data_IF_600131058636
#
_entry.id   IF_600131058636
#
_cell.length_a   1.000
_cell.length_b   1.000
_cell.length_c   1.000
_cell.angle_alpha   90.00
_cell.angle_beta   90.00
_cell.angle_gamma   90.00
#
_symmetry.space_group_name_H-M   'P 1'
#
loop_
_entity.id
_entity.type
_entity.pdbx_description
1 polymer ?
#
# COMPACT_ATOMS: atom_id res chain seq x y z
N UNK A 1 5.53 32.36 14.24
CA UNK A 1 5.02 31.40 13.92
C UNK A 1 3.78 32.05 12.88
N UNK A 2 3.44 33.13 12.51
CA UNK A 2 2.54 33.99 11.72
C UNK A 2 2.89 34.12 10.78
N UNK A 3 4.14 34.02 10.58
CA UNK A 3 4.94 34.01 9.15
C UNK A 3 5.56 32.61 8.62
N UNK A 4 5.31 31.86 9.38
CA UNK A 4 5.66 30.53 8.73
C UNK A 4 4.65 29.77 8.38
N UNK A 5 3.62 29.33 8.77
CA UNK A 5 2.80 29.02 8.19
C UNK A 5 2.09 29.29 6.64
N UNK A 6 1.74 30.07 6.78
CA UNK A 6 1.73 30.39 4.79
C UNK A 6 2.38 30.34 4.07
N UNK A 7 3.86 30.64 4.65
CA UNK A 7 5.18 30.22 3.55
C UNK A 7 5.06 28.50 3.78
N UNK A 8 4.84 28.00 4.99
CA UNK A 8 5.30 26.61 4.34
C UNK A 8 3.91 26.34 4.09
N UNK A 9 2.92 26.77 4.10
CA UNK A 9 1.39 26.02 3.12
C UNK A 9 1.62 26.18 1.66
N UNK A 10 2.15 27.80 1.24
CA UNK A 10 2.58 27.98 -0.57
C UNK A 10 3.26 27.47 -1.06
N UNK A 11 4.76 27.40 -0.26
CA UNK A 11 5.70 26.47 -0.39
C UNK A 11 5.62 24.66 -0.47
N UNK A 12 4.51 24.32 -0.06
CA UNK A 12 3.78 23.30 -0.09
C UNK A 12 3.39 22.90 -0.93
N UNK A 13 1.97 23.94 -1.51
CA UNK A 13 1.63 24.43 -2.54
C UNK A 13 2.35 24.44 -4.21
N UNK A 14 2.82 24.81 -4.07
CA UNK A 14 4.15 25.40 -5.10
C UNK A 14 4.38 24.04 -5.37
N UNK A 15 5.39 23.43 -4.66
CA UNK A 15 5.85 21.83 -4.87
C UNK A 15 4.61 20.96 -4.98
N UNK A 16 3.53 20.76 -4.84
CA UNK A 16 2.69 20.02 -5.60
C UNK A 16 2.16 20.79 -6.75
N UNK A 17 2.29 21.81 -7.50
CA UNK A 17 2.14 22.33 -8.53
C UNK A 17 3.61 21.94 -9.86
N UNK A 18 3.96 22.14 -8.62
CA UNK A 18 5.58 22.25 -9.51
C UNK A 18 6.22 20.82 -9.81
N UNK A 19 6.00 19.59 -9.17
CA UNK A 19 6.08 17.96 -8.94
C UNK A 19 5.11 17.07 -9.55
N UNK A 20 3.72 17.78 -9.41
CA UNK A 20 2.79 16.53 -9.30
C UNK A 20 1.38 17.49 -10.13
N UNK A 21 1.25 18.65 -10.50
CA UNK A 21 0.66 19.71 -10.81
C UNK A 21 -0.74 18.94 -11.97
N UNK A 22 0.09 18.46 -12.63
CA UNK A 22 -0.63 17.21 -13.49
C UNK A 22 -1.84 16.56 -13.45
N UNK A 23 -0.98 15.86 -12.63
CA UNK A 23 -1.98 14.69 -12.05
C UNK A 23 -2.94 15.01 -10.38
N UNK A 24 -2.58 15.67 -9.25
CA UNK A 24 -2.32 15.52 -7.96
C UNK A 24 -2.64 16.92 -7.35
N UNK A 25 -3.70 17.72 -8.56
CA UNK A 25 -3.69 18.93 -7.94
C UNK A 25 -4.87 19.85 -6.79
N UNK A 26 -5.89 18.29 -6.55
CA UNK A 26 -7.26 18.92 -5.47
C UNK A 26 -6.96 18.03 -4.30
N UNK A 27 -6.54 16.94 -4.08
CA UNK A 27 -6.02 16.10 -3.68
C UNK A 27 -5.65 15.89 -1.76
N UNK A 28 -4.80 17.27 -1.44
CA UNK A 28 -4.33 17.24 -0.04
C UNK A 28 -5.21 18.72 0.24
N UNK A 29 -5.81 18.69 1.86
CA UNK A 29 -5.92 19.51 2.46
C UNK A 29 -4.91 19.83 3.57
N UNK A 30 -3.83 19.68 3.41
CA UNK A 30 -3.18 20.09 4.22
C UNK A 30 -2.31 21.66 4.03
N UNK A 31 -2.37 22.12 2.93
CA UNK A 31 -2.07 23.54 2.61
C UNK A 31 -3.56 24.62 3.43
N UNK A 32 -4.34 24.06 2.58
CA UNK A 32 -6.24 24.28 2.92
C UNK A 32 -6.32 24.42 4.65
N UNK A 33 -5.41 23.57 5.36
CA UNK A 33 -5.41 22.97 6.81
C UNK A 33 -4.14 24.35 7.56
N UNK A 34 -3.31 24.67 7.11
CA UNK A 34 -2.26 25.36 7.81
C UNK A 34 -2.55 26.59 7.19
N UNK A 35 -3.39 27.47 5.97
CA UNK A 35 -4.63 28.09 5.98
C UNK A 35 -4.69 28.65 6.63
N UNK A 36 -6.19 27.72 7.42
CA UNK A 36 -6.88 28.07 8.25
C UNK A 36 -6.67 28.25 9.38
N UNK A 37 -5.93 27.57 9.93
CA UNK A 37 -4.87 27.90 11.33
C UNK A 37 -4.46 29.21 10.96
N UNK A 38 -3.35 29.32 10.29
CA UNK A 38 -2.90 31.37 9.86
C UNK A 38 -4.22 32.11 10.29
N UNK A 39 -4.90 31.81 9.44
CA UNK A 39 -5.72 32.95 9.17
C UNK A 39 -6.46 33.14 10.63
N UNK A 40 -6.84 31.87 11.41
CA UNK A 40 -7.37 32.32 12.99
C UNK A 40 -6.52 33.32 14.11
N UNK A 41 -5.32 32.31 13.91
CA UNK A 41 -4.58 33.00 14.50
C UNK A 41 -3.99 34.33 14.92
N UNK A 42 -4.28 34.79 12.87
CA UNK A 42 -3.75 36.20 12.99
C UNK A 42 -5.13 37.23 13.24
N UNK A 43 -6.10 36.74 13.19
CA UNK A 43 -7.37 37.10 13.74
C UNK A 43 -7.02 37.56 15.02
N UNK A 44 -6.68 36.39 15.51
CA UNK A 44 -6.35 36.43 17.42
C UNK A 44 -5.69 37.69 17.91
N UNK A 45 -4.23 37.38 17.04
CA UNK A 45 -3.30 38.70 17.28
C UNK A 45 -3.26 39.93 16.92
N UNK A 46 -4.71 40.76 16.16
CA UNK A 46 -5.22 41.38 15.68
C UNK A 46 -5.95 42.14 16.72
N UNK A 47 -6.28 41.29 17.70
CA UNK A 47 -7.38 41.87 19.27
C UNK A 47 -8.55 41.87 18.60
N UNK A 48 -9.16 41.20 17.92
CA UNK A 48 -10.40 40.76 17.69
C UNK A 48 -11.45 40.51 19.00
N UNK A 49 -12.68 40.40 19.08
CA UNK A 49 -13.61 40.08 20.00
C UNK A 49 -13.58 38.75 19.63
N UNK A 50 -13.38 38.16 21.19
CA UNK A 50 -13.94 35.85 21.10
C UNK A 50 -15.03 35.91 20.86
N UNK A 51 -15.84 35.91 20.38
CA UNK A 51 -17.19 36.21 19.74
C UNK A 51 -16.53 35.71 17.84
N UNK A 52 -16.22 36.73 17.51
CA UNK A 52 -16.34 36.92 16.60
C UNK A 52 -15.28 35.81 15.65
N UNK A 53 -14.11 35.61 16.70
CA UNK A 53 -13.02 34.81 16.37
C UNK A 53 -13.22 33.23 16.52
N UNK A 54 -14.35 32.95 17.31
CA UNK A 54 -15.22 31.53 17.76
C UNK A 54 -16.20 31.23 15.97
N UNK A 55 -16.36 32.57 15.58
CA UNK A 55 -17.13 32.58 14.37
C UNK A 55 -16.70 32.15 13.32
N UNK A 56 -15.40 33.17 13.03
CA UNK A 56 -14.55 32.78 12.32
C UNK A 56 -13.71 31.66 12.15
N UNK A 57 -13.35 30.69 13.65
CA UNK A 57 -12.54 29.66 13.64
C UNK A 57 -13.99 28.27 12.92
N UNK A 58 -14.96 28.29 13.58
CA UNK A 58 -16.38 27.78 12.72
C UNK A 58 -16.21 27.33 11.29
N UNK A 59 -16.08 29.19 10.51
CA UNK A 59 -16.51 28.72 9.48
C UNK A 59 -14.68 28.43 8.59
N UNK A 60 -13.92 28.45 9.29
CA UNK A 60 -12.80 28.31 8.83
C UNK A 60 -12.49 26.43 9.11
N UNK A 61 -13.15 25.57 9.95
CA UNK A 61 -13.31 24.33 10.35
C UNK A 61 -14.44 24.29 9.38
N UNK A 62 -15.36 24.24 9.04
CA UNK A 62 -16.46 24.00 8.10
C UNK A 62 -15.44 23.90 6.62
N UNK A 63 -14.86 25.48 5.96
CA UNK A 63 -13.95 24.85 4.94
C UNK A 63 -13.10 23.74 4.60
N UNK A 64 -12.53 23.68 6.22
CA UNK A 64 -10.96 22.52 6.16
C UNK A 64 -12.41 20.99 5.63
N UNK A 65 -13.57 20.94 6.70
CA UNK A 65 -14.26 19.87 6.43
C UNK A 65 -14.68 19.47 5.12
N UNK A 66 -15.11 20.80 4.59
CA UNK A 66 -15.85 21.16 3.29
C UNK A 66 -14.51 20.37 2.11
N UNK A 67 -13.39 21.02 2.04
CA UNK A 67 -12.27 20.47 1.44
C UNK A 67 -11.80 19.23 1.24
N UNK A 68 -11.74 18.57 3.04
CA UNK A 68 -11.73 17.26 2.63
C UNK A 68 -12.56 16.30 2.30
N UNK A 69 -13.83 16.58 2.50
CA UNK A 69 -14.69 15.75 1.81
C UNK A 69 -14.70 15.50 0.66
N UNK A 70 -14.34 16.85 -0.41
CA UNK A 70 -14.04 17.35 -1.53
C UNK A 70 -12.89 16.51 -1.96
N UNK A 71 -11.58 16.12 -1.34
CA UNK A 71 -10.23 15.54 -1.58
C UNK A 71 -10.42 14.63 -1.06
N UNK A 72 -11.49 13.53 -0.10
CA UNK A 72 -11.79 12.41 -0.22
C UNK A 72 -12.83 11.92 -0.95
N UNK A 73 -13.32 12.52 -1.87
CA UNK A 73 -14.01 12.10 -3.12
C UNK A 73 -15.18 11.96 -3.18
N UNK A 74 -16.29 12.21 -1.91
CA UNK A 74 -17.53 12.20 -1.04
C UNK A 74 -18.17 12.60 -1.54
N UNK A 75 -17.78 14.07 -2.01
CA UNK A 75 -17.91 15.76 -3.21
C UNK A 75 -17.23 15.41 -4.27
N UNK A 76 -18.12 15.18 -5.26
CA UNK A 76 -17.91 14.96 -6.71
C UNK A 76 -17.52 16.40 -7.45
N UNK A 77 -18.35 16.90 -7.41
CA UNK A 77 -18.45 18.06 -8.50
C UNK A 77 -16.94 19.10 -8.04
N UNK A 78 -15.99 18.93 -9.02
CA UNK A 78 -14.78 19.82 -8.73
C UNK A 78 -15.47 21.43 -8.60
N UNK A 79 -16.34 21.76 -9.31
CA UNK A 79 -16.68 23.22 -9.59
C UNK A 79 -16.95 24.27 -8.22
N UNK A 80 -17.36 22.81 -6.87
CA UNK A 80 -17.72 23.48 -5.56
C UNK A 80 -16.06 24.39 -5.04
N UNK A 81 -15.02 24.15 -5.47
CA UNK A 81 -13.86 23.90 -5.40
C UNK A 81 -13.54 25.73 -5.82
N UNK A 82 -13.95 25.96 -7.08
CA UNK A 82 -13.68 27.64 -8.01
C UNK A 82 -14.97 28.16 -6.87
N UNK A 83 -16.02 27.51 -6.46
CA UNK A 83 -17.04 28.42 -5.36
C UNK A 83 -16.61 29.25 -4.42
N UNK A 84 -15.83 28.14 -3.75
CA UNK A 84 -15.12 28.15 -2.29
C UNK A 84 -14.53 28.83 -2.37
N UNK A 85 -13.47 29.12 -2.85
CA UNK A 85 -11.98 30.18 -3.31
C UNK A 85 -12.49 31.46 -3.74
N UNK A 86 -13.70 31.71 -4.73
CA UNK A 86 -14.59 32.79 -5.34
C UNK A 86 -14.83 33.67 -4.16
N UNK A 87 -15.76 32.57 -3.64
CA UNK A 87 -16.22 33.38 -2.02
C UNK A 87 -15.93 34.33 -0.96
N UNK A 88 -14.45 32.84 -0.78
CA UNK A 88 -13.73 33.96 -0.04
C UNK A 88 -12.85 34.91 -0.32
N UNK A 89 -12.72 35.17 -1.55
CA UNK A 89 -11.82 36.18 -2.26
C UNK A 89 -13.24 37.23 -2.51
N UNK A 90 -14.17 37.39 -2.43
CA UNK A 90 -15.10 38.45 -2.46
C UNK A 90 -15.49 38.40 -0.88
N UNK A 91 -15.67 37.98 -0.28
CA UNK A 91 -15.90 38.37 1.07
C UNK A 91 -14.06 38.84 1.91
N UNK A 92 -13.24 38.80 1.59
CA UNK A 92 -12.03 39.22 1.97
C UNK A 92 -11.73 40.95 1.11
N UNK A 93 -12.23 40.62 -0.05
CA UNK A 93 -12.24 42.22 -0.83
C UNK A 93 -13.56 42.73 -0.28
N UNK A 94 -14.65 42.43 0.29
CA UNK A 94 -15.49 43.30 0.38
C UNK A 94 -15.39 43.59 2.18
N UNK A 95 -14.86 42.84 2.86
CA UNK A 95 -14.53 44.20 4.24
C UNK A 95 -12.90 44.35 4.23
N UNK A 96 -12.15 44.15 2.98
CA UNK A 96 -11.37 45.69 2.74
C UNK A 96 -11.64 46.69 1.89
N UNK A 97 -13.02 46.75 1.33
CA UNK A 97 -13.52 48.11 0.53
C UNK A 97 -13.09 48.95 1.07
N UNK A 98 -13.07 49.30 2.22
CA UNK A 98 -13.03 50.69 3.16
C UNK A 98 -11.34 51.12 2.86
N UNK A 99 -10.63 50.06 3.45
CA UNK A 99 -9.53 50.62 3.14
C UNK A 99 -8.57 51.08 1.22
N UNK A 100 -9.33 50.34 1.02
CA UNK A 100 -9.10 50.33 -0.77
C UNK A 100 -9.41 51.37 -1.87
N UNK A 101 -10.57 51.53 -0.86
CA UNK A 101 -11.28 53.02 -1.59
C UNK A 101 -11.34 53.60 -1.28
N UNK A 102 -10.25 54.45 0.08
CA UNK A 102 -9.72 55.11 1.41
C UNK A 102 -8.11 55.20 0.77
N UNK A 103 -7.49 54.65 -0.15
CA UNK A 103 -5.93 54.69 -0.89
C UNK A 103 -5.51 54.45 0.70
N UNK A 104 -5.54 53.63 1.78
CA UNK A 104 -4.78 53.55 3.02
C UNK A 104 -3.85 52.23 2.57
N UNK A 105 -2.58 52.60 1.89
CA UNK A 105 -1.65 51.68 1.30
C UNK A 105 -0.89 50.66 2.53
N UNK A 106 -1.09 51.35 3.84
CA UNK A 106 -0.80 50.64 4.53
C UNK A 106 -1.05 49.38 4.99
N UNK A 107 -2.77 49.75 4.78
CA UNK A 107 -3.35 48.68 5.39
C UNK A 107 -3.95 47.46 4.55
N UNK A 108 -3.58 48.41 3.25
CA UNK A 108 -3.57 47.04 2.39
C UNK A 108 -2.31 46.13 2.22
N UNK A 109 -1.38 46.83 2.03
CA UNK A 109 -0.06 45.58 2.22
C UNK A 109 0.02 44.77 3.14
N UNK A 110 -0.65 45.33 4.40
CA UNK A 110 -1.07 43.98 5.26
C UNK A 110 -2.08 42.90 5.00
N UNK A 111 -3.02 43.18 4.30
CA UNK A 111 -3.63 41.96 3.65
C UNK A 111 -3.14 41.39 1.85
N UNK A 112 -2.92 42.10 1.35
CA UNK A 112 -2.16 41.67 0.14
C UNK A 112 -1.56 39.96 0.17
N UNK A 113 -1.19 39.74 0.96
CA UNK A 113 -0.36 38.12 1.25
C UNK A 113 -1.55 37.25 1.41
N UNK A 114 -2.94 37.90 1.85
CA UNK A 114 -4.03 36.68 2.41
C UNK A 114 -4.81 36.86 1.33
N UNK A 115 -4.70 38.20 0.16
CA UNK A 115 -5.78 37.96 -1.36
C UNK A 115 -4.96 37.54 -2.60
N UNK A 116 -3.93 36.99 -2.48
CA UNK A 116 -2.55 37.34 -3.35
C UNK A 116 -3.01 35.50 -2.97
N UNK A 117 -2.82 35.47 -1.86
CA UNK A 117 -2.70 33.64 -2.19
C UNK A 117 -4.21 33.00 -2.32
N UNK A 118 -5.92 33.52 -1.79
CA UNK A 118 -6.99 32.99 -2.23
C UNK A 118 -7.13 33.10 -3.28
N UNK A 119 -6.77 34.27 -3.88
CA UNK A 119 -7.02 34.44 -5.63
C UNK A 119 -5.90 33.52 -6.12
N UNK A 120 -4.33 32.86 -5.59
CA UNK A 120 -4.03 31.57 -6.58
C UNK A 120 -4.83 30.36 -6.33
N UNK A 121 -5.46 30.55 -5.12
CA UNK A 121 -6.12 28.96 -5.16
C UNK A 121 -7.38 29.05 -5.61
N UNK A 122 -8.00 29.94 -6.01
CA UNK A 122 -9.07 30.61 -7.45
C UNK A 122 -8.39 30.34 -8.60
N UNK A 123 -7.47 30.76 -9.14
CA UNK A 123 -6.70 30.65 -10.50
C UNK A 123 -6.20 29.32 -10.97
N UNK A 124 -5.75 28.26 -9.79
CA UNK A 124 -5.16 27.10 -9.54
C UNK A 124 -6.96 26.01 -10.02
N UNK A 125 -8.12 26.19 -8.89
CA UNK A 125 -8.91 25.29 -9.63
C UNK A 125 -9.33 25.92 -10.77
N UNK A 126 -9.42 26.80 -11.57
CA UNK A 126 -9.45 26.70 -13.03
C UNK A 126 -8.47 25.99 -13.70
N UNK A 127 -7.10 25.36 -13.35
CA UNK A 127 -6.30 24.64 -13.64
C UNK A 127 -6.71 23.14 -13.75
N UNK A 128 -7.63 22.36 -13.16
CA UNK A 128 -8.26 21.17 -12.69
C UNK A 128 -8.33 20.20 -13.73
N UNK A 129 -7.66 19.77 -14.42
CA UNK A 129 -8.18 18.68 -15.32
C UNK A 129 -9.34 17.36 -15.04
N UNK A 130 -10.33 17.15 -15.28
CA UNK A 130 -11.17 15.96 -14.82
C UNK A 130 -10.05 14.70 -16.06
N UNK A 131 -9.96 13.66 -15.52
CA UNK A 131 -9.57 12.46 -16.12
C UNK A 131 -10.48 12.00 -16.35
N UNK A 132 -11.28 11.61 -18.02
CA UNK A 132 -12.35 10.73 -18.16
C UNK A 132 -12.03 9.61 -18.67
N UNK A 133 -10.52 9.00 -18.83
CA UNK A 133 -10.07 7.70 -19.68
C UNK A 133 -10.46 6.79 -18.88
N UNK A 134 -11.25 6.85 -17.41
CA UNK A 134 -11.42 5.49 -16.52
C UNK A 134 -10.25 4.88 -15.98
N UNK A 135 -9.00 5.23 -15.90
CA UNK A 135 -8.23 4.86 -15.12
C UNK A 135 -8.28 5.29 -14.16
N UNK A 136 -7.35 4.93 -13.02
CA UNK A 136 -7.11 5.47 -11.74
C UNK A 136 -5.69 6.21 -12.02
N UNK A 137 -5.69 7.65 -11.60
CA UNK A 137 -4.60 8.45 -11.56
C UNK A 137 -4.19 8.84 -9.93
N UNK A 138 -2.64 8.49 -9.97
CA UNK A 138 -2.13 8.80 -8.68
C UNK A 138 -2.69 9.76 -7.90
N UNK A 139 -2.94 9.98 -6.69
CA UNK A 139 -3.39 11.17 -5.81
C UNK A 139 -2.57 11.10 -4.51
N UNK A 140 -2.98 12.24 -3.93
CA UNK A 140 -1.92 13.00 -2.92
C UNK A 140 -2.23 12.04 -1.24
N UNK A 141 -1.05 11.58 -1.11
CA UNK A 141 -0.87 10.57 0.23
C UNK A 141 -1.39 9.26 -0.58
N UNK A 142 -1.17 8.61 -1.84
CA UNK A 142 -0.54 7.28 -2.14
C UNK A 142 1.16 7.01 -2.51
N UNK A 143 1.22 6.53 -2.33
CA UNK A 143 2.51 6.17 -2.31
C UNK A 143 2.92 5.16 -4.03
N UNK A 144 4.82 5.31 -4.36
CA UNK A 144 5.38 5.21 -5.23
C UNK A 144 4.98 3.32 -5.26
N UNK A 145 4.54 2.76 -4.67
CA UNK A 145 4.00 0.85 -4.60
C UNK A 145 3.05 0.82 -4.18
N UNK A 146 1.89 2.15 -4.12
CA UNK A 146 0.25 1.57 -4.13
C UNK A 146 -0.32 3.11 -3.70
N UNK A 147 -1.36 2.86 -4.32
CA UNK A 147 -3.00 3.43 -4.12
C UNK A 147 -3.39 3.46 -3.06
N UNK A 148 -3.75 4.29 -2.26
CA UNK A 148 -4.52 4.32 -0.69
C UNK A 148 -5.87 3.79 -1.25
N UNK A 149 -5.87 3.53 0.02
CA UNK A 149 -7.46 2.75 -0.15
C UNK A 149 -8.53 3.68 0.80
N UNK A 150 -9.38 4.51 0.27
CA UNK A 150 -10.42 5.74 0.99
C UNK A 150 -11.99 5.73 1.47
N UNK A 151 -12.39 4.68 0.79
CA UNK A 151 -13.66 4.21 0.79
C UNK A 151 -13.83 2.98 1.89
N UNK A 152 -12.95 3.35 3.14
CA UNK A 152 -13.01 2.20 4.14
C UNK A 152 -13.99 2.11 4.74
N UNK A 153 -14.50 1.25 5.67
CA UNK A 153 -15.60 1.59 6.64
C UNK A 153 -14.72 2.13 7.95
N UNK A 154 -15.33 2.91 8.90
CA UNK A 154 -14.71 3.90 9.82
C UNK A 154 -14.02 3.09 10.57
N UNK A 155 -14.34 1.93 11.42
CA UNK A 155 -13.14 1.00 12.07
C UNK A 155 -12.10 0.29 11.46
N UNK A 156 -12.65 0.31 9.98
CA UNK A 156 -10.90 0.05 9.05
C UNK A 156 -9.82 1.21 8.99
N UNK A 157 -10.17 2.14 9.12
CA UNK A 157 -9.65 3.37 9.44
C UNK A 157 -9.11 3.36 10.66
N UNK A 158 -9.55 3.76 11.82
CA UNK A 158 -9.16 3.36 13.37
C UNK A 158 -8.04 2.18 13.61
N UNK A 159 -8.28 1.08 13.42
CA UNK A 159 -7.71 -0.13 13.89
C UNK A 159 -6.07 0.57 13.66
N UNK A 160 -5.64 0.77 12.58
CA UNK A 160 -4.34 1.23 12.26
C UNK A 160 -3.52 1.44 13.14
N UNK A 161 -4.45 2.50 14.03
CA UNK A 161 -4.02 3.90 15.30
C UNK A 161 -3.88 2.96 16.04
N UNK A 162 -4.51 1.52 16.41
CA UNK A 162 -4.90 1.63 17.84
C UNK A 162 -4.08 -0.05 17.87
N UNK A 163 -3.74 -0.80 16.73
CA UNK A 163 -3.11 -1.61 16.51
C UNK A 163 -1.63 -1.66 15.18
N UNK A 164 -0.80 -0.74 16.11
CA UNK A 164 0.40 0.04 15.19
C UNK A 164 1.24 -1.06 14.82
N UNK A 165 1.73 -2.27 16.02
CA UNK A 165 2.80 -2.94 14.99
C UNK A 165 2.02 -3.88 14.64
N UNK A 166 2.77 -4.50 13.29
CA UNK A 166 2.27 -5.69 12.93
C UNK A 166 2.24 -7.10 13.40
N UNK A 167 3.35 -7.45 14.36
CA UNK A 167 3.31 -8.14 14.79
C UNK A 167 2.16 -8.84 15.67
N UNK A 168 1.69 -7.47 16.69
CA UNK A 168 0.59 -7.48 17.21
C UNK A 168 -0.80 -7.42 16.67
N UNK A 169 -0.48 -7.26 15.06
CA UNK A 169 -2.21 -7.50 14.39
C UNK A 169 -1.99 -8.84 13.77
N UNK A 170 -1.61 -10.44 13.79
CA UNK A 170 -1.43 -10.95 13.32
C UNK A 170 -2.65 -12.02 13.37
N UNK A 171 -2.91 -12.47 12.63
CA UNK A 171 -4.05 -13.73 12.80
C UNK A 171 -3.20 -14.71 11.91
N UNK A 172 -3.68 -16.26 12.61
CA UNK A 172 -2.79 -16.83 12.34
C UNK A 172 -3.72 -18.35 11.87
N UNK A 173 -3.89 -19.19 11.22
CA UNK A 173 -4.07 -20.25 11.11
C UNK A 173 -3.22 -21.38 10.65
N UNK A 174 -3.05 -22.56 10.91
CA UNK A 174 -2.24 -23.92 10.37
C UNK A 174 -3.55 -24.41 9.57
N UNK A 175 -3.24 -25.43 8.90
CA UNK A 175 -4.01 -25.97 8.12
C UNK A 175 -2.81 -27.00 7.20
N UNK A 176 -4.32 -28.39 7.04
CA UNK A 176 -3.71 -29.20 6.48
C UNK A 176 -4.48 -29.41 4.46
N UNK A 177 -3.42 -29.48 3.52
CA UNK A 177 -3.34 -29.62 2.37
C UNK A 177 -3.64 -31.01 1.86
N UNK A 178 -4.64 -31.70 1.26
CA UNK A 178 -4.78 -32.71 0.84
C UNK A 178 -4.24 -32.54 -0.82
N UNK A 179 -3.01 -33.30 -1.20
CA UNK A 179 -2.35 -32.45 -2.29
C UNK A 179 -2.22 -33.99 -3.36
N UNK A 180 -3.40 -34.81 -3.78
CA UNK A 180 -2.52 -36.20 -4.11
C UNK A 180 -3.07 -35.91 -5.89
N UNK A 181 -4.32 -35.43 -6.21
CA UNK A 181 -4.76 -34.05 -7.23
C UNK A 181 -3.41 -33.67 -7.82
N UNK A 182 -2.98 -32.68 -6.83
CA UNK A 182 -2.13 -31.43 -7.32
C UNK A 182 -0.93 -32.14 -7.52
N UNK A 183 -0.88 -33.69 -7.01
CA UNK A 183 0.66 -34.08 -7.09
C UNK A 183 0.94 -34.47 -8.85
N UNK A 184 -0.76 -35.11 -9.16
CA UNK A 184 -0.85 -35.89 -10.47
C UNK A 184 -0.98 -34.66 -11.21
N UNK A 185 -1.09 -33.79 -11.22
CA UNK A 185 -1.21 -32.33 -11.96
C UNK A 185 0.51 -31.93 -12.25
N UNK A 186 1.17 -31.84 -10.97
CA UNK A 186 2.36 -31.04 -11.11
C UNK A 186 3.15 -32.43 -12.24
N UNK A 187 2.80 -33.65 -11.82
CA UNK A 187 3.85 -34.66 -12.86
C UNK A 187 3.71 -34.65 -14.33
N UNK A 188 2.08 -33.91 -14.99
CA UNK A 188 1.24 -33.70 -16.09
C UNK A 188 2.06 -32.61 -16.49
N UNK A 189 2.61 -31.42 -16.21
CA UNK A 189 3.04 -30.56 -16.51
C UNK A 189 4.77 -30.84 -16.36
N UNK A 190 5.02 -31.39 -15.43
CA UNK A 190 6.48 -32.14 -16.04
C UNK A 190 6.68 -32.79 -17.50
N UNK A 191 5.74 -33.77 -17.51
CA UNK A 191 5.79 -34.19 -18.89
C UNK A 191 5.72 -33.83 -20.55
N UNK A 192 4.48 -32.44 -19.49
CA UNK A 192 4.55 -31.55 -20.95
C UNK A 192 5.70 -30.64 -21.38
N UNK A 193 6.98 -31.02 -20.53
CA UNK A 193 8.24 -30.05 -20.55
C UNK A 193 8.66 -28.91 -19.51
N UNK A 194 7.73 -28.87 -18.08
CA UNK A 194 8.24 -28.01 -17.30
C UNK A 194 8.78 -29.04 -16.15
N UNK A 195 10.08 -28.96 -16.52
CA UNK A 195 11.06 -29.84 -16.10
C UNK A 195 11.19 -29.64 -14.30
N UNK A 196 11.24 -27.98 -14.24
CA UNK A 196 11.25 -27.93 -12.82
C UNK A 196 10.17 -27.37 -11.87
N UNK A 197 8.70 -27.92 -13.03
CA UNK A 197 7.55 -27.66 -12.30
C UNK A 197 7.28 -28.03 -10.71
N UNK A 198 6.35 -27.61 -9.87
CA UNK A 198 6.28 -28.18 -8.89
C UNK A 198 5.31 -27.13 -7.59
N UNK A 199 4.66 -27.70 -6.39
CA UNK A 199 4.02 -26.69 -5.27
C UNK A 199 3.91 -25.95 -5.61
N UNK A 200 5.48 -25.24 -5.08
CA UNK A 200 5.71 -23.40 -5.47
C UNK A 200 4.71 -22.81 -6.58
N UNK A 201 4.94 -23.35 -7.45
CA UNK A 201 4.87 -22.87 -8.46
C UNK A 201 3.03 -22.50 -8.50
N UNK A 202 2.48 -23.63 -8.12
CA UNK A 202 0.66 -24.03 -7.98
C UNK A 202 0.20 -23.09 -6.91
N UNK A 203 1.25 -23.03 -5.91
CA UNK A 203 0.57 -22.01 -4.86
C UNK A 203 0.48 -20.81 -5.19
N UNK A 204 1.32 -20.21 -5.72
CA UNK A 204 1.83 -18.71 -6.08
C UNK A 204 0.62 -18.65 -7.40
N UNK A 205 0.25 -19.34 -8.42
CA UNK A 205 -1.08 -19.37 -9.28
C UNK A 205 -1.72 -19.13 -8.62
N UNK A 206 -1.81 -20.11 -7.40
CA UNK A 206 -3.52 -20.10 -6.66
C UNK A 206 -3.75 -19.09 -6.12
N UNK A 207 -2.59 -18.45 -5.39
CA UNK A 207 -2.16 -17.29 -4.76
C UNK A 207 -2.30 -15.73 -5.62
N UNK A 208 -1.79 -15.59 -7.18
CA UNK A 208 -2.83 -14.98 -8.25
C UNK A 208 -3.75 -15.14 -8.63
N UNK A 209 -4.17 -16.36 -9.06
CA UNK A 209 -6.04 -16.59 -8.59
C UNK A 209 -6.95 -16.13 -7.82
N UNK A 210 -6.58 -16.01 -6.09
CA UNK A 210 -7.12 -15.40 -5.04
C UNK A 210 -7.23 -14.25 -5.21
N UNK A 211 -6.08 -13.32 -5.03
CA UNK A 211 -5.61 -11.63 -5.71
C UNK A 211 -6.77 -11.11 -6.38
N UNK A 212 -6.96 -12.05 -8.23
CA UNK A 212 -7.71 -11.50 -9.01
C UNK A 212 -9.37 -11.59 -8.66
N UNK A 213 -9.63 -12.27 -7.80
CA UNK A 213 -10.99 -12.40 -7.16
C UNK A 213 -11.35 -11.51 -5.93
N UNK A 214 -10.04 -11.46 -5.18
CA UNK A 214 -10.41 -10.87 -3.79
C UNK A 214 -9.18 -9.98 -3.41
N UNK A 215 -9.21 -8.87 -4.33
CA UNK A 215 -8.16 -7.54 -4.65
C UNK A 215 -7.72 -7.59 -3.08
N UNK A 216 -8.62 -7.43 -1.99
CA UNK A 216 -7.96 -6.37 -0.79
C UNK A 216 -7.36 -7.31 0.06
N UNK A 217 -6.69 -8.92 -0.46
CA UNK A 217 -5.81 -9.38 -0.22
C UNK A 217 -4.22 -9.22 -0.65
N UNK A 218 -4.17 -8.06 -1.65
CA UNK A 218 -3.38 -7.48 -2.25
C UNK A 218 -2.80 -6.04 -1.67
N UNK A 219 -4.16 -5.52 -0.38
CA UNK A 219 -3.50 -4.36 0.34
C UNK A 219 -2.06 -4.11 1.13
N UNK A 220 -1.56 -3.05 1.84
CA UNK A 220 -0.69 -3.38 2.98
C UNK A 220 -1.12 -2.19 3.44
N UNK A 221 -0.38 -2.05 4.68
CA UNK A 221 -0.48 -0.60 5.78
C UNK A 221 1.51 -0.16 5.49
N UNK A 222 1.20 1.14 5.32
CA UNK A 222 2.08 2.11 5.69
C UNK A 222 1.96 3.51 6.46
N UNK A 223 2.15 3.92 7.04
CA UNK A 223 1.99 5.28 7.55
C UNK A 223 1.14 5.06 8.57
N UNK A 224 0.16 3.85 9.02
CA UNK A 224 -0.92 3.68 9.78
C UNK A 224 -2.30 3.46 8.78
N UNK A 225 -1.90 3.89 7.03
CA UNK A 225 -3.13 3.91 6.25
C UNK A 225 -2.91 2.38 5.44
N UNK A 226 -4.22 2.18 5.28
CA UNK A 226 -4.20 0.88 4.13
C UNK A 226 -4.29 1.43 2.45
N UNK A 227 -3.37 0.89 1.62
CA UNK A 227 -3.09 0.77 0.03
C UNK A 227 -3.28 -0.28 -0.06
N UNK A 228 -3.71 -0.54 -1.61
CA UNK A 228 -3.55 -1.16 -2.61
C UNK A 228 -2.49 -1.28 -3.66
N UNK A 229 -2.16 -2.40 -3.78
CA UNK A 229 -0.97 -2.67 -4.76
C UNK A 229 -1.47 -2.91 -6.15
N UNK A 230 -2.79 -2.74 -6.70
CA UNK A 230 -3.14 -2.61 -7.51
C UNK A 230 -3.17 -4.24 -8.39
N UNK A 231 -2.37 -4.07 -9.70
CA UNK A 231 -2.35 -4.94 -10.32
C UNK A 231 -1.36 -5.47 -10.12
N UNK A 232 -0.40 -5.28 -9.45
CA UNK A 232 1.26 -5.17 -9.40
C UNK A 232 1.16 -5.99 -8.00
N UNK A 233 1.25 -7.67 -8.06
CA UNK A 233 1.58 -8.88 -6.71
C UNK A 233 2.82 -8.97 -7.09
N UNK A 234 3.15 -8.44 -6.21
CA UNK A 234 4.62 -8.55 -5.12
C UNK A 234 5.08 -10.11 -4.45
N UNK A 235 5.34 -10.41 -4.94
CA UNK A 235 5.85 -12.19 -4.40
C UNK A 235 7.21 -12.45 -3.97
N UNK A 236 7.50 -12.36 -2.63
CA UNK A 236 8.79 -12.37 -2.12
C UNK A 236 9.24 -13.81 -1.49
N UNK A 237 9.96 -14.26 -1.60
CA UNK A 237 10.77 -15.89 -1.03
C UNK A 237 11.55 -15.79 -0.92
N UNK A 238 12.59 -16.06 0.02
CA UNK A 238 13.71 -16.51 0.47
C UNK A 238 14.69 -17.75 -0.58
N UNK A 239 15.70 -17.82 -1.39
CA UNK A 239 16.54 -18.36 -1.75
C UNK A 239 17.34 -18.91 -1.09
N UNK A 240 17.96 -20.21 -0.75
CA UNK A 240 19.54 -20.80 -0.87
C UNK A 240 19.82 -21.09 -2.03
N UNK A 241 21.24 -20.20 -2.30
CA UNK A 241 22.13 -21.17 -3.99
C UNK A 241 22.51 -22.15 -3.30
N UNK A 242 23.25 -22.61 -2.31
CA UNK A 242 23.59 -23.84 -1.75
C UNK A 242 22.89 -24.61 -0.61
N UNK A 243 22.73 -25.73 -0.76
CA UNK A 243 22.07 -26.13 0.73
C UNK A 243 23.22 -26.60 2.06
N UNK A 244 23.68 -25.54 2.25
CA UNK A 244 25.11 -25.41 3.14
C UNK A 244 24.20 -24.19 4.44
N UNK A 245 24.81 -24.89 5.46
CA UNK A 245 24.36 -24.01 6.28
C UNK A 245 25.65 -22.49 6.96
N UNK A 246 26.50 -22.30 5.91
CA UNK A 246 27.04 -21.38 5.59
C UNK A 246 27.31 -20.23 4.67
N UNK A 247 25.85 -21.07 3.35
CA UNK A 247 25.52 -20.55 2.60
C UNK A 247 24.37 -19.01 2.82
N UNK A 248 25.07 -18.05 2.17
CA UNK A 248 24.24 -16.67 2.56
C UNK A 248 22.74 -17.07 1.99
N UNK A 249 21.51 -16.59 2.61
CA UNK A 249 20.17 -16.76 2.47
C UNK A 249 20.25 -14.99 1.28
N UNK A 250 19.50 -15.89 0.02
CA UNK A 250 18.47 -13.89 -0.84
C UNK A 250 17.64 -14.56 -0.66
N UNK A 251 16.74 -13.35 -1.63
CA UNK A 251 15.73 -13.05 -1.54
C UNK A 251 15.18 -12.66 -2.90
N UNK A 252 14.56 -13.36 -3.63
CA UNK A 252 13.35 -13.57 -4.61
C UNK A 252 12.73 -12.41 -4.31
N UNK A 253 11.94 -11.34 -5.47
CA UNK A 253 10.92 -10.51 -5.79
C UNK A 253 10.61 -11.00 -6.62
N UNK A 254 9.19 -11.16 -7.47
CA UNK A 254 8.56 -11.68 -8.35
C UNK A 254 7.57 -10.44 -8.47
N UNK A 255 7.06 -10.34 -9.82
CA UNK A 255 6.04 -9.10 -10.15
C UNK A 255 5.36 -9.74 -11.12
N UNK A 256 3.85 -10.10 -10.27
CA UNK A 256 2.86 -10.96 -11.05
C UNK A 256 1.91 -10.38 -11.47
N UNK A 257 0.66 -10.30 -12.39
CA UNK A 257 -0.28 -9.70 -12.59
C UNK A 257 -0.97 -10.67 -12.21
N UNK A 258 -2.50 -9.84 -11.62
CA UNK A 258 -4.07 -10.49 -12.12
C UNK A 258 -4.18 -11.80 -13.14
N UNK A 259 -3.93 -11.29 -14.04
CA UNK A 259 -4.05 -12.08 -15.15
C UNK A 259 -3.07 -13.68 -15.16
N UNK A 260 -2.43 -13.13 -14.78
CA UNK A 260 -1.19 -14.40 -14.76
C UNK A 260 -1.57 -15.95 -14.84
N UNK A 261 -0.95 -16.86 -15.40
CA UNK A 261 -1.22 -18.27 -15.55
C UNK A 261 -0.50 -18.84 -15.03
N UNK A 262 -0.52 -20.39 -14.86
CA UNK A 262 0.51 -20.87 -13.65
C UNK A 262 1.48 -20.99 -14.89
N UNK A 263 1.73 -21.07 -16.35
CA UNK A 263 2.74 -21.24 -17.13
C UNK A 263 3.68 -19.92 -16.68
N UNK A 264 2.98 -18.72 -17.13
CA UNK A 264 3.64 -17.34 -16.40
C UNK A 264 4.52 -17.73 -15.65
N UNK A 265 3.71 -17.78 -14.24
CA UNK A 265 4.49 -18.14 -12.80
C UNK A 265 5.16 -19.10 -13.12
N UNK A 266 5.26 -19.99 -13.72
CA UNK A 266 6.41 -20.98 -13.73
C UNK A 266 7.91 -20.38 -14.59
N UNK A 267 7.50 -19.84 -15.88
CA UNK A 267 8.29 -19.11 -16.58
C UNK A 267 9.26 -17.78 -15.77
N UNK A 268 8.29 -16.70 -15.01
CA UNK A 268 8.97 -15.88 -14.53
C UNK A 268 9.38 -16.29 -13.40
N UNK A 269 8.86 -17.04 -12.45
CA UNK A 269 9.92 -17.46 -11.37
C UNK A 269 11.45 -18.14 -11.60
N UNK A 270 11.09 -18.93 -12.68
CA UNK A 270 12.51 -19.26 -13.41
C UNK A 270 13.43 -18.05 -13.10
N UNK A 271 13.22 -17.52 -14.51
CA UNK A 271 13.39 -16.54 -14.74
C UNK A 271 14.23 -15.64 -13.62
N UNK A 272 13.77 -15.33 -12.28
CA UNK A 272 14.29 -15.06 -10.96
C UNK A 272 15.16 -15.67 -10.07
N UNK A 273 14.90 -17.06 -10.18
CA UNK A 273 15.78 -18.00 -9.68
C UNK A 273 17.00 -17.84 -10.22
N UNK A 274 17.05 -17.64 -11.52
CA UNK A 274 18.09 -18.09 -13.07
C UNK A 274 18.78 -17.17 -12.31
N UNK A 275 18.11 -15.84 -12.36
CA UNK A 275 19.17 -14.36 -12.52
C UNK A 275 19.64 -14.74 -11.05
N UNK A 276 18.94 -14.65 -10.00
CA UNK A 276 19.29 -14.76 -8.71
C UNK A 276 20.82 -15.74 -8.16
N UNK A 277 20.80 -17.25 -8.64
CA UNK A 277 21.96 -18.01 -8.89
C UNK A 277 22.67 -17.66 -9.59
N UNK A 278 22.56 -17.00 -10.94
CA UNK A 278 23.64 -16.59 -11.43
C UNK A 278 24.31 -14.75 -11.66
N UNK A 279 23.77 -14.34 -10.61
CA UNK A 279 24.07 -13.00 -9.62
C UNK A 279 25.40 -13.28 -9.06
N UNK A 280 26.67 -12.33 -9.07
CA UNK A 280 27.36 -12.92 -8.59
C UNK A 280 26.91 -12.67 -6.76
N UNK A 281 27.84 -12.88 -5.64
CA UNK A 281 27.55 -12.55 -4.57
C UNK A 281 27.67 -10.90 -4.20
N UNK A 282 27.68 -10.41 -5.04
CA UNK A 282 27.66 -8.65 -4.99
C UNK A 282 26.75 -8.23 -5.71
N UNK A 283 25.08 -8.86 -5.43
CA UNK A 283 24.31 -8.51 -5.87
C UNK A 283 23.86 -6.88 -5.06
N UNK A 284 22.87 -5.85 -5.47
CA UNK A 284 22.76 -4.50 -5.17
C UNK A 284 22.35 -4.75 -3.63
N UNK A 285 21.37 -5.80 -3.28
CA UNK A 285 20.83 -6.44 -1.87
C UNK A 285 22.00 -6.40 -0.78
N UNK A 286 22.96 -7.20 -1.28
CA UNK A 286 24.39 -7.96 -0.57
C UNK A 286 25.07 -6.37 -0.59
N UNK A 287 25.08 -5.65 -0.98
CA UNK A 287 26.08 -4.34 -1.34
C UNK A 287 25.53 -3.27 -0.18
N UNK A 288 24.19 -3.08 -0.50
CA UNK A 288 23.51 -2.33 0.56
C UNK A 288 23.24 -2.66 2.34
N UNK A 289 23.50 -3.99 2.10
CA UNK A 289 23.08 -4.59 3.55
C UNK A 289 24.89 -5.03 4.01
N UNK A 290 25.79 -5.08 3.14
CA UNK A 290 27.23 -5.04 3.80
C UNK A 290 27.58 -3.29 4.00
N UNK A 291 26.93 -2.40 3.29
CA UNK A 291 27.26 -0.97 3.52
C UNK A 291 27.02 -0.36 4.98
N UNK A 292 25.42 -1.05 5.40
CA UNK A 292 24.94 -1.40 6.63
C UNK A 292 25.94 -1.92 7.70
N UNK A 293 26.62 -2.92 7.49
CA UNK A 293 27.62 -3.80 8.51
C UNK A 293 28.61 -2.98 8.89
N UNK A 294 29.10 -1.74 7.92
CA UNK A 294 29.99 -1.26 8.19
C UNK A 294 29.87 0.52 9.01
N UNK A 295 28.71 0.22 9.45
CA UNK A 295 28.21 1.05 10.40
C UNK A 295 28.11 0.80 11.83
N UNK A 296 29.09 2.00 12.38
CA UNK A 296 28.71 1.97 13.92
C UNK A 296 27.59 1.56 14.41
N UNK A 297 27.56 1.19 15.28
CA UNK A 297 25.91 1.06 15.50
C UNK A 297 24.84 1.76 16.22
N UNK A 298 25.57 3.08 16.69
CA UNK A 298 24.74 4.37 17.02
C UNK A 298 24.09 4.55 15.49
N UNK A 299 25.14 4.76 14.40
CA UNK A 299 24.82 5.22 13.37
C UNK A 299 23.99 4.49 12.26
N UNK A 300 23.60 3.11 12.43
CA UNK A 300 23.26 2.21 11.90
C UNK A 300 22.15 2.07 12.60
N UNK A 301 21.61 2.41 14.03
CA UNK A 301 20.44 2.68 14.59
C UNK A 301 19.60 3.84 14.25
N UNK A 302 20.06 4.45 13.51
CA UNK A 302 19.78 6.26 13.19
C UNK A 302 19.56 6.17 11.71
N UNK A 303 19.85 5.35 11.19
CA UNK A 303 20.12 5.02 9.43
C UNK A 303 18.57 3.97 9.93
N UNK A 304 18.51 3.31 9.85
CA UNK A 304 16.93 2.32 10.66
C UNK A 304 15.97 2.71 11.08
N UNK A 305 16.10 4.10 11.92
CA UNK A 305 15.05 5.14 12.20
C UNK A 305 14.70 5.95 11.27
N UNK A 306 15.31 6.69 10.08
CA UNK A 306 15.60 7.15 9.16
C UNK A 306 14.51 6.95 8.06
N UNK A 307 15.00 5.34 7.56
CA UNK A 307 14.15 4.52 6.91
C UNK A 307 12.73 4.08 7.20
N UNK A 308 12.70 3.80 8.63
CA UNK A 308 11.39 3.81 9.25
C UNK A 308 10.51 4.84 8.88
N UNK A 309 11.01 6.20 9.55
CA UNK A 309 10.40 7.75 9.20
C UNK A 309 10.30 7.74 7.49
N UNK A 310 11.17 7.92 6.68
CA UNK A 310 10.60 7.85 5.49
C UNK A 310 9.52 6.30 5.16
N UNK A 311 9.23 5.66 5.46
CA UNK A 311 8.63 4.62 5.17
C UNK A 311 7.51 4.97 5.27
N UNK A 312 7.09 5.16 7.26
CA UNK A 312 5.81 5.86 7.71
C UNK A 312 4.88 6.90 6.62
N UNK A 313 5.71 7.81 6.04
CA UNK A 313 5.67 9.13 5.34
C UNK A 313 5.31 8.56 3.67
N UNK A 314 5.77 7.26 3.33
CA UNK A 314 5.88 7.49 1.94
C UNK A 314 6.83 7.60 0.64
N UNK A 315 8.18 8.26 1.45
CA UNK A 315 9.17 8.55 0.88
C UNK A 315 10.21 7.54 1.07
N UNK A 316 10.18 6.17 0.95
CA UNK A 316 11.29 5.42 0.87
C UNK A 316 11.30 5.71 -0.84
N UNK A 317 12.27 5.28 -1.51
CA UNK A 317 13.27 5.34 -2.79
C UNK A 317 12.52 4.14 -3.27
N UNK A 318 11.87 4.05 -4.77
CA UNK A 318 11.53 3.17 -5.39
C UNK A 318 12.59 2.00 -4.97
N UNK A 319 13.57 2.40 -5.63
CA UNK A 319 14.45 0.87 -5.76
C UNK A 319 14.67 0.51 -4.06
N UNK A 320 14.78 1.00 -3.21
CA UNK A 320 14.77 0.27 -1.91
C UNK A 320 13.44 -0.32 -1.49
N UNK A 321 12.36 0.16 -2.12
CA UNK A 321 11.06 -1.07 -2.15
C UNK A 321 11.59 -2.13 -2.73
N UNK A 322 12.24 -1.93 -4.10
CA UNK A 322 12.00 -2.96 -5.15
C UNK A 322 13.39 -4.26 -4.51
N UNK A 323 14.28 -3.66 -3.94
CA UNK A 323 15.14 -4.66 -3.50
C UNK A 323 15.10 -5.38 -1.77
N UNK A 324 14.15 -4.29 -1.65
CA UNK A 324 13.52 -4.98 0.19
C UNK A 324 12.85 -6.11 0.25
N UNK A 325 13.05 -6.87 0.88
CA UNK A 325 11.84 -8.61 1.21
C UNK A 325 11.23 -8.24 2.23
N UNK A 326 11.06 -7.05 2.86
CA UNK A 326 9.85 -6.81 3.46
C UNK A 326 8.69 -5.93 3.15
N UNK A 327 9.31 -5.59 1.63
CA UNK A 327 7.77 -4.65 0.91
C UNK A 327 7.35 -5.55 -0.37
N UNK A 328 6.27 -5.79 0.06
CA UNK A 328 5.27 -6.87 -1.18
C UNK A 328 4.23 -7.69 -0.74
N UNK A 329 3.31 -7.79 -1.19
CA UNK A 329 2.18 -8.36 -1.56
C UNK A 329 1.83 -9.91 -0.39
N UNK A 330 3.40 -10.50 -0.48
CA UNK A 330 3.20 -12.11 0.32
C UNK A 330 4.77 -12.32 0.40
N UNK A 331 4.83 -12.91 1.19
CA UNK A 331 6.02 -13.93 1.22
C UNK A 331 5.53 -15.43 1.97
N UNK A 332 6.30 -15.62 0.78
CA UNK A 332 6.54 -17.39 0.94
C UNK A 332 7.39 -18.01 1.60
N UNK A 333 7.68 -18.67 1.98
CA UNK A 333 8.43 -19.77 2.31
C UNK A 333 8.12 -21.51 2.22
N UNK A 334 9.46 -22.48 1.77
CA UNK A 334 9.59 -23.70 1.35
C UNK A 334 10.67 -24.24 2.56
N UNK A 335 9.54 -24.84 3.76
CA UNK A 335 9.83 -25.48 4.69
C UNK A 335 10.37 -26.69 4.02
N UNK A 336 9.47 -27.28 3.12
CA UNK A 336 9.67 -28.62 2.88
C UNK A 336 11.10 -29.03 2.03
N UNK A 337 11.36 -27.81 1.09
CA UNK A 337 12.92 -28.21 0.75
C UNK A 337 14.00 -27.70 1.95
N UNK A 338 13.49 -27.63 3.16
CA UNK A 338 14.67 -28.04 4.43
C UNK A 338 14.54 -29.08 5.32
N UNK A 339 13.54 -29.78 4.80
CA UNK A 339 13.01 -31.65 5.51
C UNK A 339 12.15 -30.99 6.67
N UNK A 340 11.35 -30.02 6.77
CA UNK A 340 10.67 -29.66 8.02
C UNK A 340 9.49 -29.06 7.86
N UNK A 341 8.36 -29.16 8.68
CA UNK A 341 6.78 -28.74 9.00
C UNK A 341 7.24 -27.84 8.58
N UNK A 342 5.65 -26.89 8.41
CA UNK A 342 5.52 -25.50 8.38
C UNK A 342 5.15 -25.44 9.74
N UNK A 343 6.20 -23.90 9.29
CA UNK A 343 6.34 -22.85 10.75
C UNK A 343 5.50 -21.99 10.79
N UNK A 344 4.69 -21.13 11.96
CA UNK A 344 4.24 -19.81 12.05
C UNK A 344 5.04 -18.83 11.93
N UNK A 345 5.36 -18.07 10.98
CA UNK A 345 6.04 -17.20 10.40
C UNK A 345 5.60 -15.71 10.76
N UNK A 346 6.01 -14.89 11.74
CA UNK A 346 5.61 -13.55 12.33
C UNK A 346 5.60 -12.77 11.61
N UNK A 347 4.54 -11.58 11.11
CA UNK A 347 4.87 -10.49 10.69
C UNK A 347 5.76 -9.82 10.93
N UNK A 348 6.76 -8.84 9.64
CA UNK A 348 7.90 -7.97 9.71
C UNK A 348 7.39 -6.79 10.43
N UNK A 349 7.59 -6.30 11.57
CA UNK A 349 7.45 -4.66 11.75
C UNK A 349 7.73 -3.62 10.78
N UNK A 350 9.30 -3.73 10.31
CA UNK A 350 9.55 -3.14 9.18
C UNK A 350 9.09 -3.35 7.87
N UNK A 351 8.56 -2.31 7.11
CA UNK A 351 7.67 -2.60 5.60
C UNK A 351 6.73 -2.76 5.63
N UNK A 352 5.98 -3.72 4.61
CA UNK A 352 4.48 -3.42 4.44
C UNK A 352 3.88 -4.49 4.14
N UNK A 353 4.17 -6.19 4.29
CA UNK A 353 4.20 -7.04 3.91
C UNK A 353 3.08 -7.84 4.60
N UNK A 354 1.84 -8.20 4.02
CA UNK A 354 0.45 -8.46 4.79
C UNK A 354 0.20 -9.66 4.88
N UNK A 355 1.04 -10.49 4.36
CA UNK A 355 0.69 -12.07 4.31
C UNK A 355 2.20 -12.99 4.53
N UNK A 356 2.22 -13.94 5.07
CA UNK A 356 2.96 -14.87 5.13
C UNK A 356 2.14 -16.13 5.02
N UNK A 357 2.93 -17.09 4.25
CA UNK A 357 2.62 -18.52 3.89
C UNK A 357 4.12 -19.21 4.19
N UNK A 358 3.90 -20.46 5.07
CA UNK A 358 5.12 -21.08 5.07
C UNK A 358 3.63 -22.58 4.31
N UNK A 359 4.94 -23.25 4.00
CA UNK A 359 4.03 -24.79 3.82
C UNK A 359 5.23 -25.85 4.10
N UNK A 360 5.41 -27.22 4.45
CA UNK A 360 6.14 -28.60 4.91
C UNK A 360 6.53 -29.44 3.84
N UNK A 361 6.93 -29.95 4.57
CA UNK A 361 7.40 -31.34 4.28
C UNK A 361 6.17 -31.75 3.39
N UNK A 362 5.56 -33.12 2.42
CA UNK A 362 5.10 -33.55 2.30
C UNK A 362 4.84 -35.54 3.12
N UNK A 363 4.00 -35.52 3.70
CA UNK A 363 3.72 -36.29 4.22
C UNK A 363 2.54 -37.44 3.74
N UNK A 364 2.20 -38.60 3.97
CA UNK A 364 1.10 -39.54 3.64
C UNK A 364 0.47 -39.71 4.91
N UNK A 365 -0.77 -39.98 4.69
CA UNK A 365 -2.15 -40.39 5.73
C UNK A 365 -2.71 -41.39 5.07
N UNK A 366 -3.24 -42.80 5.58
CA UNK A 366 -4.24 -43.46 5.44
C UNK A 366 -5.76 -42.89 6.16
N UNK A 367 -6.68 -42.63 5.15
CA UNK A 367 -7.88 -42.15 5.57
C UNK A 367 -8.88 -43.42 5.10
N UNK A 368 -10.06 -43.89 5.77
CA UNK A 368 -11.17 -44.53 6.09
C UNK A 368 -12.13 -44.05 5.01
N UNK A 369 -12.39 -44.07 3.55
CA UNK A 369 -13.54 -43.83 2.98
C UNK A 369 -14.45 -43.83 3.46
N UNK A 370 -16.10 -43.47 3.13
CA UNK A 370 -17.05 -43.61 3.72
C UNK A 370 -18.05 -45.04 3.16
N UNK A 371 -17.37 -46.16 2.26
CA UNK A 371 -17.07 -47.20 1.84
C UNK A 371 -16.42 -48.43 2.65
N UNK A 372 -15.83 -47.53 3.66
CA UNK A 372 -14.85 -48.69 4.69
C UNK A 372 -13.03 -49.04 4.01
N UNK A 373 -12.85 -48.79 3.01
CA UNK A 373 -12.04 -48.91 2.38
C UNK A 373 -10.75 -47.91 2.70
N UNK A 374 -9.25 -48.13 3.10
CA UNK A 374 -8.24 -47.37 3.42
C UNK A 374 -7.90 -47.03 2.25
N UNK A 375 -8.03 -45.56 1.79
CA UNK A 375 -7.02 -44.56 0.61
C UNK A 375 -5.80 -44.27 1.64
N UNK A 376 -4.82 -43.91 0.38
CA UNK A 376 -3.42 -43.42 0.96
C UNK A 376 -3.51 -41.78 0.46
N UNK A 377 -3.56 -41.15 1.12
CA UNK A 377 -3.60 -39.68 0.68
C UNK A 377 -2.46 -38.86 1.00
N UNK A 378 -2.10 -37.93 0.22
CA UNK A 378 -0.72 -36.90 0.69
C UNK A 378 -1.55 -36.02 0.75
N UNK A 379 -0.38 -35.15 2.06
CA UNK A 379 -0.48 -33.98 2.39
C UNK A 379 0.57 -33.15 2.67
N UNK A 380 0.28 -31.71 3.10
CA UNK A 380 1.14 -30.77 2.86
C UNK A 380 0.90 -30.06 3.98
N UNK A 381 1.15 -29.99 5.27
CA UNK A 381 0.76 -28.50 6.19
C UNK A 381 1.32 -27.37 5.72
N UNK A 382 0.40 -26.06 5.71
CA UNK A 382 0.48 -25.40 5.37
C UNK A 382 -0.08 -23.93 6.89
N UNK A 383 0.48 -22.82 6.99
CA UNK A 383 0.70 -21.83 7.94
C UNK A 383 0.59 -20.42 7.26
N UNK A 384 -1.14 -20.07 7.55
CA UNK A 384 -1.12 -18.16 6.83
C UNK A 384 -1.07 -17.07 8.24
N UNK A 385 0.09 -16.62 8.39
CA UNK A 385 -0.40 -15.53 8.80
C UNK A 385 -0.51 -14.38 8.19
N UNK A 386 -1.28 -13.39 9.04
CA UNK A 386 -2.09 -12.55 8.10
C UNK A 386 -2.45 -11.21 8.50
N UNK A 387 -2.33 -9.92 8.20
CA UNK A 387 -2.41 -8.68 8.67
C UNK A 387 -4.12 -8.17 8.99
N UNK A 388 -4.61 -8.58 10.39
CA UNK A 388 -5.86 -8.60 10.08
C UNK A 388 -6.54 -7.00 9.56
N UNK A 389 -6.16 -5.88 9.64
CA UNK A 389 -5.94 -4.80 9.69
C UNK A 389 -6.28 -4.76 7.84
N UNK A 390 -5.90 -5.44 6.80
CA UNK A 390 -6.06 -5.07 5.14
C UNK A 390 -7.31 -5.28 5.43
N UNK A 391 -8.07 -6.66 5.33
CA UNK A 391 -9.46 -7.33 5.70
C UNK A 391 -9.34 -8.33 6.88
N UNK A 392 -10.99 -8.27 6.88
CA UNK A 392 -11.74 -9.09 8.08
C UNK A 392 -11.46 -10.65 7.90
N UNK A 393 -11.57 -11.16 8.98
CA UNK A 393 -11.46 -12.69 9.11
C UNK A 393 -12.80 -13.15 8.06
N UNK A 394 -14.06 -13.29 7.90
CA UNK A 394 -14.71 -13.32 6.99
C UNK A 394 -13.94 -13.34 5.25
N UNK A 395 -13.72 -12.22 5.08
CA UNK A 395 -12.99 -12.53 3.60
C UNK A 395 -11.46 -13.03 4.00
N UNK A 396 -11.29 -13.36 4.89
CA UNK A 396 -9.83 -14.16 5.00
C UNK A 396 -10.39 -15.61 4.34
N UNK A 397 -11.00 -16.19 4.86
CA UNK A 397 -12.44 -17.47 5.42
C UNK A 397 -12.92 -17.98 3.83
N UNK A 398 -13.20 -16.85 3.70
CA UNK A 398 -13.76 -16.75 2.26
C UNK A 398 -12.62 -17.01 0.56
N UNK A 399 -11.68 -16.65 1.44
CA UNK A 399 -9.74 -16.71 0.17
C UNK A 399 -9.78 -17.77 0.22
N UNK A 400 -9.60 -18.29 2.05
CA UNK A 400 -8.86 -19.73 2.10
C UNK A 400 -9.56 -20.78 1.15
N UNK A 401 -10.69 -20.58 1.55
CA UNK A 401 -12.00 -21.44 1.06
C UNK A 401 -11.44 -21.70 -0.67
N UNK A 402 -11.90 -20.15 -1.18
CA UNK A 402 -11.61 -20.34 -2.95
C UNK A 402 -10.06 -20.60 -3.28
N UNK A 403 -9.21 -20.54 -2.79
CA UNK A 403 -7.82 -21.09 -2.53
C UNK A 403 -7.86 -22.55 -2.57
N UNK A 404 -8.43 -23.40 -1.61
CA UNK A 404 -9.24 -25.12 -1.38
C UNK A 404 -9.08 -25.53 -2.96
N UNK A 405 -11.01 -24.93 -3.26
CA UNK A 405 -10.91 -25.40 -4.36
C UNK A 405 -10.03 -25.34 -5.48
N UNK A 406 -9.28 -24.23 -5.84
CA UNK A 406 -8.30 -24.24 -7.12
C UNK A 406 -7.01 -25.28 -6.61
N UNK A 407 -6.76 -25.73 -5.21
CA UNK A 407 -5.84 -26.63 -5.38
C UNK A 407 -6.35 -28.18 -5.49
N UNK A 408 -7.82 -27.78 -5.45
CA UNK A 408 -8.24 -29.48 -5.83
C UNK A 408 -8.64 -29.76 -6.63
N UNK A 409 -8.46 -29.02 -7.74
CA UNK A 409 -8.80 -28.40 -9.10
C UNK A 409 -7.98 -27.48 -9.85
N UNK A 410 -6.39 -28.00 -9.85
CA UNK A 410 -5.38 -26.86 -10.67
C UNK A 410 -5.33 -26.84 -11.61
N UNK A 411 -6.11 -27.60 -12.83
CA UNK A 411 -5.84 -26.86 -14.08
C UNK A 411 -6.76 -25.87 -14.40
N UNK A 412 -7.66 -25.48 -13.61
CA UNK A 412 -8.25 -23.98 -13.66
C UNK A 412 -7.20 -22.75 -13.94
N UNK A 413 -6.13 -23.30 -13.43
CA UNK A 413 -4.89 -22.45 -13.41
C UNK A 413 -4.25 -22.34 -14.55
N UNK A 414 -4.49 -22.96 -15.79
CA UNK A 414 -3.92 -22.82 -16.79
C UNK A 414 -4.32 -22.09 -17.68
N UNK A 415 -5.40 -21.82 -17.65
CA UNK A 415 -6.34 -20.33 -18.37
C UNK A 415 -6.26 -19.00 -17.41
N UNK A 416 -6.33 -17.92 -18.18
CA UNK A 416 -6.39 -17.04 -17.06
C UNK A 416 -7.92 -16.23 -16.57
N UNK A 417 -8.02 -16.23 -15.66
CA UNK A 417 -8.90 -15.79 -15.10
C UNK A 417 -10.17 -14.94 -15.54
N UNK A 418 -11.63 -15.71 -15.82
CA UNK A 418 -12.29 -14.78 -16.59
C UNK A 418 -12.90 -13.28 -16.47
N UNK A 419 -12.40 -13.10 -14.74
CA UNK A 419 -12.85 -11.56 -14.52
C UNK A 419 -11.55 -11.48 -13.15
N UNK A 420 -11.24 -9.87 -13.39
CA UNK A 420 -10.07 -9.40 -12.76
C UNK A 420 -11.29 -8.15 -11.68
N UNK A 421 -11.66 -8.61 -10.36
CA UNK A 421 -12.24 -7.72 -9.51
C UNK A 421 -11.20 -6.53 -9.07
N UNK A 422 -11.62 -5.52 -9.13
CA UNK A 422 -11.40 -3.75 -8.90
C UNK A 422 -11.26 -3.59 -7.55
N UNK A 423 -10.61 -3.68 -6.91
CA UNK A 423 -10.45 -3.48 -5.54
C UNK A 423 -11.25 -1.39 -5.08
N UNK A 424 -11.91 -1.70 -4.20
CA UNK A 424 -12.41 -0.30 -3.82
C UNK A 424 -11.98 0.89 -3.45
N UNK A 425 -12.10 2.14 -3.75
CA UNK A 425 -11.84 3.59 -3.77
C UNK A 425 -10.86 3.86 -2.76
#
# INVERSE_FOLDING_TARGET
MLLILPVAASLIYALIVLLDGQEHFYRTAVPVVLMAVYFTANLAFRGTWMRYLVLNAAVYLAFIVFYNLLVSGVIRPISVVFLMFAGAVAVLGYDSRSAILSRQWAAYFQILPDFTMLFGGLLVSLAIRPHLDGRYHPTWGDRSDGRRVRTLPPMSVVVPYIMVNRNGACNFIRDELEITDLEQYVREKRREGLTNFGLTHVFIAAYVRCVARYPALNRFLSGQRVYSRGDDIQYCMSVKKEMSTDAPDTCIKLHLKPTDTVYDVYRKFNEEVEKVKNTPLNSNFDQTARLFTMLPGLVFKFTVWLLKTLDYFGLIPLFLLEVSPFHGSVFFTSMGSLGIPAIVHHLYDFGNLPVFIAFGCKFRRNEVSADGKVLKKKYVDMTFNLDERICDGFYYATVLKYMRRLLSDPHRLDTPPERVEKDID
#
